data_IF_511103932055
#
_entry.id   IF_511103932055
#
_cell.length_a   1.000
_cell.length_b   1.000
_cell.length_c   1.000
_cell.angle_alpha   90.00
_cell.angle_beta   90.00
_cell.angle_gamma   90.00
#
_symmetry.space_group_name_H-M   'P 1'
#
loop_
_entity.id
_entity.type
_entity.pdbx_description
1 polymer ?
#
# COMPACT_ATOMS: atom_id res chain seq x y z
N UNK A 1 2.88 31.64 -19.65
CA UNK A 1 1.85 31.59 -18.46
C UNK A 1 0.44 32.32 -18.69
N UNK A 2 -0.53 31.43 -18.69
CA UNK A 2 -1.93 32.12 -18.99
C UNK A 2 -2.52 33.36 -18.51
N UNK A 3 -2.58 34.54 -18.60
CA UNK A 3 -3.11 35.36 -17.85
C UNK A 3 -4.81 35.43 -17.62
N UNK A 4 -5.08 35.27 -16.60
CA UNK A 4 -6.20 35.14 -16.08
C UNK A 4 -7.00 36.59 -16.33
N UNK A 5 -8.56 36.35 -17.27
CA UNK A 5 -8.81 37.40 -18.15
C UNK A 5 -9.92 38.18 -16.72
N UNK A 6 -9.50 39.03 -15.86
CA UNK A 6 -10.24 39.65 -14.70
C UNK A 6 -10.41 41.07 -14.77
N UNK A 7 -11.65 41.68 -14.16
CA UNK A 7 -12.05 43.37 -14.71
C UNK A 7 -11.13 43.83 -13.60
N UNK A 8 -10.45 45.13 -14.14
CA UNK A 8 -9.17 45.61 -13.52
C UNK A 8 -9.62 46.68 -12.63
N UNK A 9 -10.09 45.88 -11.08
CA UNK A 9 -10.15 46.92 -10.05
C UNK A 9 -9.63 46.22 -9.15
N UNK A 10 -9.67 47.59 -7.64
CA UNK A 10 -9.06 47.02 -6.65
C UNK A 10 -9.27 46.31 -5.84
N UNK A 11 -10.56 46.06 -5.98
CA UNK A 11 -11.03 44.60 -5.49
C UNK A 11 -10.50 43.39 -5.60
N UNK A 12 -10.84 42.91 -7.28
CA UNK A 12 -9.88 42.16 -7.81
C UNK A 12 -8.49 41.96 -8.03
N UNK A 13 -7.84 43.19 -7.28
CA UNK A 13 -6.26 42.71 -7.31
C UNK A 13 -5.80 42.19 -5.64
N UNK A 14 -6.89 42.68 -4.66
CA UNK A 14 -6.88 41.88 -3.62
C UNK A 14 -7.10 40.61 -3.34
N UNK A 15 -8.10 40.33 -3.75
CA UNK A 15 -8.60 39.24 -3.82
C UNK A 15 -7.66 38.34 -4.79
N UNK A 16 -7.04 38.61 -5.87
CA UNK A 16 -5.78 37.91 -6.21
C UNK A 16 -4.62 37.64 -5.86
N UNK A 17 -3.93 38.75 -4.71
CA UNK A 17 -2.64 39.05 -3.78
C UNK A 17 -3.17 37.66 -2.41
N UNK A 18 -4.29 37.48 -2.58
CA UNK A 18 -4.83 36.81 -1.13
C UNK A 18 -4.86 35.28 -2.00
N UNK A 19 -5.35 35.17 -2.96
CA UNK A 19 -5.50 33.82 -3.59
C UNK A 19 -3.96 33.30 -3.65
N UNK A 20 -2.76 34.33 -4.86
CA UNK A 20 -1.63 33.57 -4.80
C UNK A 20 -1.06 33.62 -2.95
N UNK A 21 -1.14 34.42 -2.16
CA UNK A 21 -0.47 33.83 -0.88
C UNK A 21 -0.79 32.65 -0.39
N UNK A 22 -2.51 32.43 -0.62
CA UNK A 22 -2.94 31.24 0.05
C UNK A 22 -2.14 29.75 -0.96
N UNK A 23 -2.44 30.44 -2.62
CA UNK A 23 -1.53 28.91 -3.33
C UNK A 23 0.00 28.55 -2.89
N UNK A 24 0.61 29.58 -2.64
CA UNK A 24 1.82 29.68 -2.96
C UNK A 24 2.46 28.65 -0.96
N UNK A 25 1.58 28.95 0.36
CA UNK A 25 1.37 28.42 1.04
C UNK A 25 1.21 26.88 1.20
N UNK A 26 0.04 26.89 -0.11
CA UNK A 26 -0.78 25.32 -0.10
C UNK A 26 0.20 24.64 -0.71
N UNK A 27 0.75 25.11 -1.99
CA UNK A 27 2.08 24.27 -2.90
C UNK A 27 3.40 23.89 -2.07
N UNK A 28 3.56 24.67 -0.53
CA UNK A 28 4.82 24.42 0.00
C UNK A 28 3.90 23.18 0.80
N UNK A 29 2.97 23.45 1.69
CA UNK A 29 2.35 22.28 2.55
C UNK A 29 1.86 20.87 1.56
N UNK A 30 1.60 21.07 0.80
CA UNK A 30 1.84 19.82 -0.46
C UNK A 30 2.79 19.14 -0.97
N UNK A 31 4.09 19.94 -0.91
CA UNK A 31 5.09 19.03 -1.26
C UNK A 31 6.13 18.83 -0.49
N UNK A 32 5.79 19.45 0.87
CA UNK A 32 6.33 19.11 2.48
C UNK A 32 5.61 17.47 2.71
N UNK A 33 4.34 17.73 2.38
CA UNK A 33 3.03 16.39 2.46
C UNK A 33 3.80 14.99 1.66
N UNK A 34 4.12 15.61 0.49
CA UNK A 34 4.51 14.13 -0.58
C UNK A 34 5.94 14.04 -0.30
N UNK A 35 7.04 14.97 0.50
CA UNK A 35 8.31 14.17 0.61
C UNK A 35 8.13 13.15 1.89
N UNK A 36 7.54 13.46 3.18
CA UNK A 36 6.82 12.34 3.73
C UNK A 36 6.10 11.52 3.65
N UNK A 37 5.82 11.34 2.57
CA UNK A 37 4.80 10.05 2.28
C UNK A 37 6.09 9.37 1.59
N UNK A 38 6.64 10.31 0.58
CA UNK A 38 7.76 9.72 -0.07
C UNK A 38 8.65 8.73 0.52
N UNK A 39 9.06 9.13 1.96
CA UNK A 39 10.21 8.85 2.49
C UNK A 39 9.84 7.43 3.72
N UNK A 40 8.30 7.46 3.60
CA UNK A 40 8.04 6.09 4.58
C UNK A 40 7.56 4.59 3.67
N UNK A 41 7.21 5.84 2.05
CA UNK A 41 7.05 4.66 1.02
C UNK A 41 7.83 4.05 0.63
N UNK A 42 9.63 4.59 0.61
CA UNK A 42 10.31 3.41 0.39
C UNK A 42 10.94 3.07 1.64
N UNK A 43 10.70 2.81 3.12
CA UNK A 43 10.86 2.01 4.01
C UNK A 43 9.73 0.81 4.10
N UNK A 44 8.36 1.44 3.33
CA UNK A 44 7.74 0.06 3.25
C UNK A 44 8.21 -0.89 2.10
N UNK A 45 8.71 -0.59 1.09
CA UNK A 45 9.45 -1.44 -0.07
C UNK A 45 9.92 -1.84 0.17
N UNK A 46 11.27 -1.63 1.30
CA UNK A 46 12.54 -2.10 1.56
C UNK A 46 11.89 -2.99 2.48
N UNK A 47 10.93 -3.24 3.32
CA UNK A 47 9.97 -4.32 3.72
C UNK A 47 9.60 -5.54 3.41
N UNK A 48 8.79 -4.63 2.71
CA UNK A 48 7.77 -5.20 1.35
C UNK A 48 9.06 -6.32 0.43
N UNK A 49 10.31 -5.96 0.09
CA UNK A 49 11.27 -6.71 -0.72
C UNK A 49 11.73 -8.14 0.26
N UNK A 50 12.36 -7.64 1.68
CA UNK A 50 12.76 -8.79 2.53
C UNK A 50 11.97 -9.54 2.69
N UNK A 51 10.46 -9.37 3.45
CA UNK A 51 9.41 -10.30 3.46
C UNK A 51 9.14 -10.98 2.09
N UNK A 52 9.27 -10.48 1.05
CA UNK A 52 9.17 -11.55 0.08
C UNK A 52 9.84 -11.96 -0.28
N UNK A 53 11.33 -11.67 -0.05
CA UNK A 53 12.57 -13.11 -0.15
C UNK A 53 12.09 -13.81 1.03
N UNK A 54 12.14 -13.54 2.64
CA UNK A 54 11.84 -14.53 3.08
C UNK A 54 10.45 -15.68 2.81
N UNK A 55 9.17 -15.22 2.51
CA UNK A 55 8.37 -15.87 2.19
C UNK A 55 9.01 -17.03 1.12
N UNK A 56 9.36 -16.54 -0.07
CA UNK A 56 9.62 -17.10 -1.09
C UNK A 56 10.73 -18.00 -1.11
N UNK A 57 11.76 -18.06 -0.54
CA UNK A 57 12.44 -18.78 0.17
C UNK A 57 12.04 -19.95 1.13
N UNK A 58 10.97 -19.65 1.91
CA UNK A 58 9.90 -20.43 2.54
C UNK A 58 9.38 -21.79 1.72
N UNK A 59 8.45 -20.68 0.63
CA UNK A 59 7.94 -21.33 0.03
C UNK A 59 8.62 -22.67 -0.53
N UNK A 60 10.03 -22.00 -1.54
CA UNK A 60 10.46 -23.13 -2.19
C UNK A 60 10.74 -24.56 -1.54
N UNK A 61 11.27 -23.96 -0.30
CA UNK A 61 11.64 -25.15 0.28
C UNK A 61 10.45 -25.91 0.44
N UNK A 62 9.27 -25.70 1.00
CA UNK A 62 8.63 -26.50 1.30
C UNK A 62 7.67 -27.18 0.44
N UNK A 63 7.53 -26.52 -0.87
CA UNK A 63 7.38 -27.25 -2.26
C UNK A 63 8.52 -28.10 -2.80
N UNK A 64 9.34 -28.26 -2.14
CA UNK A 64 10.88 -29.12 -3.00
C UNK A 64 9.94 -30.42 -1.67
N UNK A 65 9.79 -30.06 0.06
CA UNK A 65 9.84 -31.13 0.18
C UNK A 65 8.07 -31.72 0.06
N UNK A 66 7.38 -31.00 -0.16
CA UNK A 66 6.02 -31.16 -0.70
C UNK A 66 6.24 -32.16 -1.84
N UNK A 67 6.85 -32.20 -2.68
CA UNK A 67 7.33 -32.69 -4.11
C UNK A 67 7.78 -34.27 -3.83
N UNK A 68 8.84 -34.16 -2.63
CA UNK A 68 9.71 -35.49 -1.90
C UNK A 68 8.61 -35.89 -2.03
N UNK A 69 7.68 -36.11 -0.78
CA UNK A 69 6.85 -36.58 -0.31
C UNK A 69 5.31 -36.93 -0.80
N UNK A 70 5.28 -36.09 -1.97
CA UNK A 70 4.28 -36.44 -2.90
C UNK A 70 5.11 -37.97 -3.99
N UNK A 71 6.01 -38.05 -4.39
CA UNK A 71 7.02 -39.16 -4.88
C UNK A 71 6.57 -40.13 -3.68
N UNK A 72 6.49 -40.40 -2.82
CA UNK A 72 6.66 -41.38 -2.02
C UNK A 72 4.61 -42.20 -2.13
N UNK A 73 3.62 -41.21 -1.92
CA UNK A 73 2.54 -41.62 -1.41
C UNK A 73 1.71 -41.96 -3.15
N UNK A 74 0.70 -42.31 -3.34
CA UNK A 74 -0.48 -43.02 -4.32
C UNK A 74 -1.06 -41.08 -4.37
N UNK A 75 -0.87 -40.66 -5.48
CA UNK A 75 -1.48 -39.74 -5.96
C UNK A 75 -3.17 -39.55 -6.13
N UNK A 76 -3.94 -40.33 -5.79
CA UNK A 76 -5.37 -40.53 -5.46
C UNK A 76 -5.50 -39.87 -4.35
N UNK A 77 -4.98 -40.56 -3.13
CA UNK A 77 -4.74 -40.08 -2.25
C UNK A 77 -4.49 -38.87 -1.13
N UNK A 78 -3.90 -37.75 -1.91
CA UNK A 78 -3.18 -36.67 -2.12
C UNK A 78 -4.24 -36.03 -2.01
N UNK A 79 -5.04 -36.21 -3.10
CA UNK A 79 -6.22 -35.74 -3.99
C UNK A 79 -7.29 -35.51 -3.14
N UNK A 80 -7.57 -36.86 -2.43
CA UNK A 80 -8.52 -37.29 -1.57
C UNK A 80 -8.49 -36.01 -0.40
N UNK A 81 -7.21 -36.03 0.37
CA UNK A 81 -6.78 -34.83 1.31
C UNK A 81 -6.62 -33.75 1.04
N UNK A 82 -6.66 -32.70 0.40
CA UNK A 82 -6.76 -31.84 -0.39
C UNK A 82 -8.39 -31.10 -0.97
N UNK A 83 -8.90 -31.96 -0.48
CA UNK A 83 -10.78 -32.07 -1.36
C UNK A 83 -11.72 -31.45 -0.04
N UNK A 84 -11.24 -31.32 1.09
CA UNK A 84 -11.93 -31.05 2.27
C UNK A 84 -10.88 -30.65 2.81
N UNK A 85 -10.64 -29.12 3.11
CA UNK A 85 -9.87 -28.76 3.88
C UNK A 85 -10.23 -28.57 5.80
N UNK A 86 -9.44 -28.59 6.62
CA UNK A 86 -9.60 -29.23 8.03
C UNK A 86 -9.39 -28.27 8.81
N UNK A 87 -9.21 -26.68 8.25
CA UNK A 87 -9.33 -25.51 8.82
C UNK A 87 -9.73 -24.27 7.99
N UNK A 88 -10.48 -23.80 8.94
CA UNK A 88 -10.50 -22.12 7.62
C UNK A 88 -9.90 -21.31 8.48
N UNK A 89 -9.51 -20.29 7.48
CA UNK A 89 -8.84 -19.12 7.66
C UNK A 89 -9.42 -18.06 7.47
N UNK A 90 -9.29 -16.90 8.67
CA UNK A 90 -9.96 -15.67 8.26
C UNK A 90 -9.19 -15.06 8.37
N UNK A 91 -9.87 -13.92 7.44
CA UNK A 91 -8.46 -12.48 6.95
C UNK A 91 -9.56 -10.99 7.39
N UNK A 92 -9.50 -10.61 8.86
CA UNK A 92 -9.81 -9.34 9.24
C UNK A 92 -8.94 -8.07 8.27
N UNK A 93 -9.81 -7.60 7.51
CA UNK A 93 -8.90 -5.91 6.73
C UNK A 93 -9.40 -4.87 7.69
N UNK A 94 -8.58 -4.20 7.98
CA UNK A 94 -8.74 -2.62 8.76
C UNK A 94 -8.02 -1.89 7.87
N UNK A 95 -8.87 -0.25 7.82
CA UNK A 95 -8.39 0.81 7.20
C UNK A 95 -7.73 1.78 8.10
N UNK A 96 -6.32 1.72 8.22
CA UNK A 96 -5.56 3.05 8.77
C UNK A 96 -5.99 4.10 7.74
N UNK A 97 -5.93 5.52 8.57
CA UNK A 97 -5.46 6.91 7.82
C UNK A 97 -3.64 7.36 7.92
N UNK A 98 -3.09 6.95 6.69
CA UNK A 98 -1.54 7.53 7.10
C UNK A 98 -1.42 9.10 6.05
N UNK A 99 -1.62 9.94 6.89
CA UNK A 99 -1.45 11.20 6.42
C UNK A 99 -2.56 11.60 5.21
N UNK A 100 -3.87 11.28 5.19
CA UNK A 100 -4.65 11.29 4.53
C UNK A 100 -4.96 10.38 3.30
N UNK A 101 -4.27 9.20 3.38
CA UNK A 101 -4.51 8.76 2.75
C UNK A 101 -5.10 7.27 3.31
N UNK A 102 -6.08 6.36 3.05
CA UNK A 102 -6.50 5.54 3.67
C UNK A 102 -5.85 4.17 2.88
N UNK A 103 -5.30 3.31 4.23
CA UNK A 103 -4.54 2.02 3.37
C UNK A 103 -5.30 0.97 4.53
N UNK A 104 -5.43 0.13 3.49
CA UNK A 104 -5.78 -1.18 4.03
C UNK A 104 -5.04 -1.90 4.82
N UNK A 105 -5.06 -2.90 6.06
CA UNK A 105 -3.96 -3.04 6.37
C UNK A 105 -4.20 -4.33 6.68
N UNK A 106 -4.08 -5.90 7.21
CA UNK A 106 -4.57 -7.00 7.47
C UNK A 106 -4.58 -6.72 9.22
N UNK A 107 -5.52 -6.66 9.68
CA UNK A 107 -5.52 -6.68 11.27
C UNK A 107 -5.02 -8.15 11.54
N UNK A 108 -4.47 -8.41 12.74
CA UNK A 108 -3.90 -9.80 13.36
C UNK A 108 -5.51 -9.83 14.29
N UNK A 109 -6.08 -10.74 13.88
CA UNK A 109 -6.66 -11.14 15.27
C UNK A 109 -5.64 -11.85 16.56
N UNK A 110 -6.51 -10.81 17.46
CA UNK A 110 -5.13 -11.17 19.10
C UNK A 110 -5.13 -12.60 19.53
#
# INVERSE_FOLDING_TARGET
MARLNVKPTRMELSNLKERLKTATRGHKLLKDKRDELMRRFVDLIRENNELRKEVEAALVGHMQDFVMAKSLENTLMVEEMFSVPTKEVQLFIETENVMSVTCSQNAQPY
#
